data_IF_984743345046
#
_entry.id   IF_984743345046
#
_cell.length_a   1.000
_cell.length_b   1.000
_cell.length_c   1.000
_cell.angle_alpha   90.00
_cell.angle_beta   90.00
_cell.angle_gamma   90.00
#
_symmetry.space_group_name_H-M   'P 1'
#
loop_
_entity.id
_entity.type
_entity.pdbx_description
1 polymer ?
#
# COMPACT_ATOMS: atom_id res chain seq x y z
N UNK A 1 0.64 -6.84 -25.27
CA UNK A 1 2.02 -6.16 -24.32
C UNK A 1 1.09 -4.53 -24.27
N UNK A 2 -0.07 -4.38 -24.15
CA UNK A 2 -1.10 -3.65 -24.16
C UNK A 2 -0.43 -2.30 -22.52
N UNK A 3 0.38 -2.83 -21.60
CA UNK A 3 0.59 -2.53 -20.67
C UNK A 3 1.47 -1.78 -19.73
N UNK A 4 2.51 -1.68 -21.09
CA UNK A 4 4.08 -0.95 -20.80
C UNK A 4 3.98 0.17 -21.42
N UNK A 5 4.04 1.15 -20.88
CA UNK A 5 4.59 2.59 -21.08
C UNK A 5 6.20 3.00 -21.52
N UNK A 6 6.39 3.53 -22.60
CA UNK A 6 7.92 4.08 -22.41
C UNK A 6 7.36 5.41 -22.77
N UNK A 7 7.90 6.21 -22.16
CA UNK A 7 8.19 7.61 -22.47
C UNK A 7 9.11 8.19 -23.70
N UNK A 8 8.41 9.06 -24.37
CA UNK A 8 8.89 9.19 -25.46
C UNK A 8 10.62 9.97 -24.74
N UNK A 9 11.82 9.89 -25.49
CA UNK A 9 13.47 10.50 -25.01
C UNK A 9 13.42 10.19 -23.66
N UNK A 10 12.44 9.24 -23.04
CA UNK A 10 13.22 9.00 -21.22
C UNK A 10 14.63 8.26 -21.60
N UNK A 11 15.06 9.15 -20.59
CA UNK A 11 16.51 8.29 -20.22
C UNK A 11 16.69 8.47 -18.63
N UNK A 12 17.39 7.46 -18.02
CA UNK A 12 17.64 7.66 -16.73
C UNK A 12 18.84 8.86 -16.26
N UNK A 13 18.57 9.85 -15.16
CA UNK A 13 19.36 10.88 -15.19
C UNK A 13 20.67 10.14 -14.15
N UNK A 14 20.57 9.32 -13.50
CA UNK A 14 21.42 8.53 -12.88
C UNK A 14 21.70 6.84 -13.21
N UNK A 15 23.14 6.86 -13.25
CA UNK A 15 23.60 5.18 -14.01
C UNK A 15 23.18 4.29 -12.59
N UNK A 16 23.51 2.65 -12.82
CA UNK A 16 23.21 2.06 -11.89
C UNK A 16 23.30 2.17 -10.44
N UNK A 17 24.88 2.23 -10.28
CA UNK A 17 25.27 3.12 -9.01
C UNK A 17 24.92 3.83 -8.24
N UNK A 18 24.91 5.01 -9.23
CA UNK A 18 23.71 6.68 -8.04
C UNK A 18 22.96 6.22 -8.09
N UNK A 19 21.95 5.19 -8.79
CA UNK A 19 20.14 4.87 -8.67
C UNK A 19 20.26 4.23 -7.06
N UNK A 20 21.19 3.31 -6.94
CA UNK A 20 21.15 2.98 -5.84
C UNK A 20 21.61 3.51 -4.13
N UNK A 21 22.25 4.55 -4.79
CA UNK A 21 22.80 5.73 -3.61
C UNK A 21 21.31 6.61 -3.46
N UNK A 22 20.82 6.76 -4.46
CA UNK A 22 19.42 7.23 -4.39
C UNK A 22 18.40 6.57 -3.44
N UNK A 23 18.25 5.33 -3.92
CA UNK A 23 17.36 4.23 -3.30
C UNK A 23 17.61 4.08 -1.86
N UNK A 24 18.82 3.92 -1.65
CA UNK A 24 19.24 4.29 -0.14
C UNK A 24 18.91 5.84 0.54
N UNK A 25 18.79 6.89 0.10
CA UNK A 25 19.12 8.28 0.45
C UNK A 25 17.47 8.14 0.83
N UNK A 26 16.21 8.63 -0.16
CA UNK A 26 14.93 8.17 -0.11
C UNK A 26 14.72 7.40 1.16
N UNK A 27 14.87 5.78 1.15
CA UNK A 27 14.45 4.91 1.77
C UNK A 27 14.51 5.28 3.19
N UNK A 28 16.06 5.82 3.53
CA UNK A 28 16.33 6.16 4.96
C UNK A 28 16.09 7.54 5.66
N UNK A 29 15.58 8.88 4.69
CA UNK A 29 14.58 10.07 5.19
C UNK A 29 13.25 9.89 5.11
N UNK A 30 12.52 8.95 4.28
CA UNK A 30 11.05 8.79 4.61
C UNK A 30 10.69 8.22 5.66
N UNK A 31 11.57 7.12 6.03
CA UNK A 31 11.40 6.35 7.17
C UNK A 31 11.87 6.68 8.39
N UNK A 32 12.27 8.01 8.42
CA UNK A 32 13.13 8.32 9.76
C UNK A 32 11.80 9.05 9.82
N UNK A 33 10.98 10.17 9.21
CA UNK A 33 10.01 10.62 9.50
C UNK A 33 9.43 10.28 9.91
N UNK A 34 8.92 9.27 8.89
CA UNK A 34 7.19 8.12 9.11
C UNK A 34 7.32 7.89 10.84
N UNK A 35 8.90 7.11 11.50
CA UNK A 35 8.61 6.97 12.12
C UNK A 35 8.58 7.67 13.74
N UNK A 36 9.40 9.09 12.95
CA UNK A 36 9.37 10.03 14.37
C UNK A 36 7.57 10.82 14.23
N UNK A 37 6.84 10.42 13.08
CA UNK A 37 5.55 11.11 12.88
C UNK A 37 4.61 10.22 13.86
N UNK A 38 4.43 9.28 13.71
CA UNK A 38 3.79 8.49 13.78
C UNK A 38 4.33 7.52 15.06
N UNK A 39 4.87 7.52 15.76
CA UNK A 39 5.58 7.01 16.68
C UNK A 39 6.00 5.82 16.62
N UNK A 40 6.54 5.09 15.84
CA UNK A 40 6.55 3.68 15.75
C UNK A 40 8.08 2.79 15.99
N UNK A 41 7.98 1.60 16.59
CA UNK A 41 8.56 1.15 16.51
C UNK A 41 8.84 0.34 15.16
N UNK A 42 10.41 -0.14 15.00
CA UNK A 42 10.25 -1.47 13.78
C UNK A 42 10.65 -2.94 14.81
N UNK A 43 9.84 -3.84 14.43
CA UNK A 43 9.70 -4.91 14.76
C UNK A 43 10.54 -5.93 13.55
N UNK A 44 10.55 -7.39 14.12
CA UNK A 44 10.77 -8.55 13.51
C UNK A 44 9.41 -9.44 12.48
N UNK A 45 9.08 -9.08 11.35
CA UNK A 45 7.95 -9.60 11.00
C UNK A 45 8.06 -10.58 10.03
N UNK A 46 7.31 -11.77 10.04
CA UNK A 46 7.38 -13.15 9.28
C UNK A 46 7.27 -12.67 8.19
N UNK A 47 7.91 -13.35 7.27
CA UNK A 47 8.39 -13.14 5.37
C UNK A 47 7.51 -14.34 5.33
N UNK A 48 6.40 -16.05 5.99
CA UNK A 48 5.17 -16.77 5.82
C UNK A 48 4.98 -16.93 6.88
N UNK A 49 3.31 -17.98 6.80
CA UNK A 49 2.63 -17.99 8.47
C UNK A 49 2.15 -19.27 7.72
N UNK A 50 1.41 -19.67 9.36
CA UNK A 50 0.57 -20.41 9.08
C UNK A 50 -0.70 -19.98 8.14
N UNK A 51 -1.07 -20.55 7.22
CA UNK A 51 -2.80 -20.64 6.49
C UNK A 51 -4.09 -20.91 7.45
N UNK A 52 -3.81 -21.75 8.44
CA UNK A 52 -4.96 -21.86 9.55
C UNK A 52 -5.36 -20.83 10.38
N UNK A 53 -4.63 -19.78 10.86
CA UNK A 53 -4.23 -18.32 11.68
C UNK A 53 -5.23 -17.73 10.98
N UNK A 54 -5.48 -17.72 9.64
CA UNK A 54 -6.39 -16.17 8.53
C UNK A 54 -6.12 -15.10 8.65
N UNK A 55 -4.61 -14.90 9.28
CA UNK A 55 -3.83 -13.87 9.02
C UNK A 55 -2.82 -13.69 7.82
N UNK A 56 -2.67 -14.51 6.45
CA UNK A 56 -2.78 -13.77 5.34
C UNK A 56 -3.74 -12.78 4.98
N UNK A 57 -3.33 -11.90 4.06
CA UNK A 57 -3.86 -11.41 2.98
C UNK A 57 -4.87 -12.64 1.96
N UNK A 58 -5.78 -12.31 1.84
CA UNK A 58 -6.78 -12.86 0.94
C UNK A 58 -6.49 -11.58 -0.64
N UNK A 59 -6.58 -10.23 -0.01
CA UNK A 59 -6.51 -9.58 -1.20
C UNK A 59 -7.72 -9.78 -2.22
N UNK A 60 -7.71 -9.39 -3.24
CA UNK A 60 -9.30 -9.65 -3.80
C UNK A 60 -10.11 -10.90 -3.52
N UNK A 61 -9.91 -12.11 -3.16
CA UNK A 61 -9.95 -13.18 -2.74
C UNK A 61 -9.73 -14.38 -4.23
N UNK A 62 -9.25 -13.83 -5.23
CA UNK A 62 -9.05 -14.73 -6.12
C UNK A 62 -7.30 -15.30 -6.60
N UNK A 63 -6.45 -13.93 -5.90
CA UNK A 63 -4.92 -14.21 -5.53
C UNK A 63 -4.54 -15.26 -5.09
N UNK A 64 -3.71 -16.12 -5.59
CA UNK A 64 -3.01 -17.31 -5.14
C UNK A 64 -1.66 -16.88 -3.78
N UNK A 65 -1.84 -17.28 -2.73
CA UNK A 65 -0.52 -17.55 -1.71
C UNK A 65 0.58 -18.17 -2.68
N UNK A 66 2.06 -18.04 -2.77
CA UNK A 66 2.76 -18.72 -2.51
C UNK A 66 2.91 -19.63 -1.02
N UNK A 67 3.10 -21.01 -1.64
CA UNK A 67 3.10 -21.80 -0.35
C UNK A 67 4.00 -22.53 -0.21
N UNK A 68 4.93 -23.81 0.91
CA UNK A 68 5.94 -24.93 0.66
C UNK A 68 5.68 -25.64 1.88
N UNK A 69 6.16 -26.61 1.94
CA UNK A 69 6.14 -27.51 2.57
C UNK A 69 7.24 -27.51 3.85
N UNK A 70 7.32 -27.67 5.04
CA UNK A 70 8.10 -27.79 6.02
C UNK A 70 8.50 -29.39 6.31
N UNK A 71 10.28 -29.65 6.18
CA UNK A 71 10.27 -30.81 6.00
C UNK A 71 10.35 -31.49 7.50
N UNK A 72 10.44 -30.39 7.99
CA UNK A 72 10.81 -30.76 9.66
C UNK A 72 9.58 -30.94 10.46
N UNK A 73 8.61 -30.04 9.92
CA UNK A 73 6.86 -30.47 10.30
C UNK A 73 6.31 -31.36 9.45
N UNK A 74 6.66 -32.63 8.88
CA UNK A 74 5.64 -33.66 8.05
C UNK A 74 5.29 -32.79 7.35
N UNK A 75 6.19 -32.08 6.13
CA UNK A 75 5.62 -30.92 5.12
C UNK A 75 4.30 -30.18 5.47
N UNK A 76 4.30 -29.80 6.53
CA UNK A 76 3.10 -28.49 6.64
C UNK A 76 3.17 -27.72 6.15
N UNK A 77 2.23 -27.22 4.91
CA UNK A 77 2.17 -26.29 4.11
C UNK A 77 2.38 -24.69 5.25
N UNK A 78 2.79 -23.79 4.44
CA UNK A 78 3.51 -22.37 5.13
C UNK A 78 3.26 -21.77 3.73
N UNK A 79 2.60 -20.25 4.11
CA UNK A 79 2.11 -19.70 3.47
C UNK A 79 2.76 -18.49 2.83
N UNK A 80 3.78 -17.85 2.22
CA UNK A 80 4.26 -16.34 2.30
C UNK A 80 3.24 -15.44 2.18
N UNK A 81 3.41 -14.63 3.01
CA UNK A 81 2.59 -13.39 3.17
C UNK A 81 2.30 -12.58 1.72
N UNK A 82 0.95 -12.21 1.93
CA UNK A 82 0.71 -10.99 0.58
C UNK A 82 0.25 -10.31 0.68
N UNK A 83 -0.08 -9.79 2.15
CA UNK A 83 0.34 -8.42 2.99
C UNK A 83 0.57 -9.10 5.07
N UNK A 84 0.51 -8.01 5.29
CA UNK A 84 0.85 -7.67 7.17
C UNK A 84 -0.32 -7.34 7.54
N UNK A 85 -1.05 -6.96 7.12
CA UNK A 85 -1.90 -5.81 7.88
C UNK A 85 -3.04 -6.60 9.18
N UNK A 86 -3.27 -7.80 8.70
CA UNK A 86 -3.96 -8.69 10.27
C UNK A 86 -2.47 -8.78 10.98
N UNK A 87 -1.56 -9.39 10.72
CA UNK A 87 -0.49 -9.71 11.22
C UNK A 87 0.05 -8.40 12.71
N UNK A 88 0.45 -7.22 11.91
CA UNK A 88 0.48 -5.91 12.57
C UNK A 88 -0.33 -5.82 13.60
N UNK A 89 -1.59 -6.03 13.50
CA UNK A 89 -2.84 -5.75 14.74
C UNK A 89 -2.63 -6.70 15.61
N UNK A 90 -2.30 -8.08 15.53
CA UNK A 90 -1.50 -9.11 16.20
C UNK A 90 -0.20 -8.64 17.36
N UNK A 91 0.13 -8.34 16.25
CA UNK A 91 1.79 -8.19 17.01
C UNK A 91 1.72 -6.84 17.64
N UNK A 92 0.70 -5.81 17.29
CA UNK A 92 1.00 -4.86 19.14
C UNK A 92 0.30 -5.59 20.64
N UNK A 93 -0.56 -6.31 20.22
CA UNK A 93 -1.42 -6.70 21.52
C UNK A 93 -0.03 -7.45 22.02
N UNK A 94 0.54 -9.03 21.28
CA UNK A 94 1.54 -9.21 21.60
C UNK A 94 2.57 -9.21 22.01
N UNK A 95 3.35 -7.95 21.55
CA UNK A 95 4.34 -7.02 22.28
C UNK A 95 4.28 -6.00 23.40
N UNK A 96 2.66 -5.87 23.62
CA UNK A 96 2.47 -5.49 24.67
C UNK A 96 2.68 -3.61 24.38
N UNK A 97 2.69 -3.42 22.93
CA UNK A 97 2.16 -1.84 22.67
C UNK A 97 1.18 -1.20 23.41
N UNK A 98 1.46 0.25 23.66
CA UNK A 98 0.17 0.82 24.20
C UNK A 98 0.05 1.61 23.29
N UNK A 99 -0.88 2.85 24.23
CA UNK A 99 -2.26 3.71 23.06
C UNK A 99 -1.45 4.82 22.70
N UNK A 100 -1.38 4.98 21.31
CA UNK A 100 -0.24 6.19 20.91
C UNK A 100 0.94 5.88 19.79
N UNK A 101 1.09 4.26 20.35
CA UNK A 101 2.50 3.71 20.06
C UNK A 101 1.96 2.83 18.84
N UNK A 102 3.06 2.55 17.97
CA UNK A 102 2.63 1.31 16.93
C UNK A 102 4.11 1.31 16.55
N UNK A 103 4.03 0.18 15.70
CA UNK A 103 5.38 -0.89 15.14
C UNK A 103 5.03 -0.31 13.55
N UNK A 104 6.41 -0.61 13.05
CA UNK A 104 6.05 -1.02 11.48
C UNK A 104 7.43 -1.51 11.12
N UNK A 105 7.24 -2.64 10.03
CA UNK A 105 7.99 -3.42 9.27
C UNK A 105 8.54 -3.17 7.65
N UNK A 106 9.72 -3.65 7.34
CA UNK A 106 9.77 -3.69 6.15
C UNK A 106 9.48 -5.25 5.77
N UNK A 107 8.09 -4.90 5.18
CA UNK A 107 7.34 -6.31 4.51
C UNK A 107 7.93 -6.43 2.90
N UNK A 108 7.98 -7.86 2.53
CA UNK A 108 8.59 -8.49 1.33
C UNK A 108 7.45 -9.36 1.17
N UNK A 109 6.65 -9.34 0.18
CA UNK A 109 5.88 -10.57 -0.31
C UNK A 109 5.76 -10.66 -1.62
N UNK A 110 5.04 -11.60 -1.94
CA UNK A 110 4.83 -12.03 -3.45
C UNK A 110 3.54 -12.34 -3.85
N UNK A 111 3.06 -11.45 -4.88
CA UNK A 111 1.79 -11.76 -5.63
C UNK A 111 2.51 -13.03 -6.94
N UNK A 112 2.11 -14.16 -6.42
CA UNK A 112 2.63 -14.78 -7.98
C UNK A 112 1.49 -14.81 -9.04
N UNK A 113 0.14 -13.85 -8.93
CA UNK A 113 -0.61 -14.02 -9.70
C UNK A 113 -0.66 -12.46 -10.14
N UNK A 114 0.24 -11.69 -9.78
CA UNK A 114 -0.09 -10.30 -10.70
C UNK A 114 0.40 -9.48 -11.92
N UNK A 115 -0.11 -9.37 -12.79
CA UNK A 115 0.61 -8.90 -13.83
C UNK A 115 1.39 -7.80 -13.71
N UNK A 116 2.57 -8.15 -14.27
CA UNK A 116 3.51 -7.19 -14.36
C UNK A 116 3.87 -5.97 -15.69
N UNK A 117 3.69 -4.61 -14.97
CA UNK A 117 3.66 -3.62 -15.92
C UNK A 117 4.85 -2.54 -15.07
N UNK A 118 4.91 -1.28 -15.53
CA UNK A 118 5.58 -0.20 -15.25
C UNK A 118 5.93 0.06 -13.91
N UNK A 119 4.63 -0.35 -13.12
CA UNK A 119 4.21 -0.06 -11.36
C UNK A 119 4.34 -1.06 -10.82
N UNK A 120 3.81 -2.25 -11.36
CA UNK A 120 3.99 -3.61 -10.85
C UNK A 120 4.73 -5.05 -10.73
N UNK A 121 5.22 -5.49 -9.67
CA UNK A 121 6.20 -6.39 -9.65
C UNK A 121 5.25 -7.36 -8.67
N UNK A 122 6.00 -8.65 -9.18
CA UNK A 122 5.78 -10.12 -9.02
C UNK A 122 6.38 -9.60 -7.18
N UNK A 123 7.07 -9.11 -6.80
CA UNK A 123 7.56 -8.74 -5.60
C UNK A 123 7.12 -7.72 -4.80
N UNK A 124 6.65 -7.54 -3.78
CA UNK A 124 5.99 -6.16 -3.04
C UNK A 124 6.56 -5.80 -1.76
N UNK A 125 7.47 -4.66 -1.88
CA UNK A 125 8.57 -4.52 -0.87
C UNK A 125 7.48 -3.63 0.22
N UNK A 126 7.63 -2.88 1.15
CA UNK A 126 6.20 -2.09 1.47
C UNK A 126 7.04 -1.42 3.33
N UNK A 127 6.91 -0.49 3.64
CA UNK A 127 6.61 -0.50 5.35
C UNK A 127 5.23 -0.08 5.72
N UNK A 128 5.52 -1.55 6.03
CA UNK A 128 3.98 -1.92 6.70
C UNK A 128 4.10 -1.52 7.96
N UNK A 129 2.94 -0.53 8.57
CA UNK A 129 2.74 0.21 10.20
C UNK A 129 1.74 -0.17 10.54
N UNK A 130 1.84 0.62 11.88
CA UNK A 130 0.11 -0.02 12.50
C UNK A 130 0.48 0.29 13.69
N UNK A 131 -0.71 2.02 14.44
CA UNK A 131 -0.59 2.11 15.46
C UNK A 131 -2.29 1.84 16.21
N UNK A 132 -1.99 2.09 17.55
CA UNK A 132 -3.06 2.13 18.50
C UNK A 132 -3.55 3.14 18.78
N UNK A 133 -4.95 2.99 18.65
CA UNK A 133 -5.83 4.55 19.10
C UNK A 133 -7.03 3.82 19.65
N UNK A 134 -7.71 4.84 20.07
CA UNK A 134 -8.67 4.39 20.92
C UNK A 134 -10.18 3.99 20.12
N UNK A 135 -11.13 3.41 20.70
CA UNK A 135 -12.31 3.50 20.37
C UNK A 135 -13.15 5.13 20.08
N UNK A 136 -13.49 5.25 20.13
CA UNK A 136 -13.62 6.92 19.99
C UNK A 136 -12.80 7.74 19.21
N UNK A 137 -11.79 7.06 19.05
CA UNK A 137 -10.61 7.78 18.05
C UNK A 137 -11.18 6.95 15.87
N UNK A 138 -11.91 6.34 16.23
CA UNK A 138 -12.50 5.61 15.07
C UNK A 138 -12.70 6.55 14.29
N UNK A 139 -12.72 7.13 13.43
CA UNK A 139 -13.35 8.97 12.98
C UNK A 139 -12.73 9.24 11.94
N UNK A 140 -13.15 9.73 10.69
CA UNK A 140 -13.57 10.25 9.42
C UNK A 140 -11.39 11.29 9.82
N UNK A 141 -12.10 11.80 11.13
CA UNK A 141 -11.12 12.80 10.93
C UNK A 141 -9.56 12.15 11.99
N UNK A 142 -9.53 11.42 12.45
CA UNK A 142 -8.23 10.98 12.71
C UNK A 142 -7.64 10.03 11.43
N UNK A 143 -8.42 9.58 10.37
CA UNK A 143 -7.97 9.01 9.28
C UNK A 143 -7.07 10.42 8.36
N UNK A 144 -7.81 10.88 8.24
CA UNK A 144 -7.55 13.02 7.55
C UNK A 144 -6.22 13.15 8.68
N UNK A 145 -6.68 13.65 9.66
CA UNK A 145 -5.26 13.65 10.00
C UNK A 145 -3.91 12.90 10.02
N UNK A 146 -3.99 11.20 9.99
CA UNK A 146 -3.09 10.23 9.75
C UNK A 146 -2.33 10.79 8.25
N UNK A 147 -3.36 10.81 6.81
CA UNK A 147 -3.05 11.20 6.04
C UNK A 147 -2.20 12.08 5.56
N UNK A 148 -2.50 13.20 6.82
CA UNK A 148 -2.02 14.44 6.42
C UNK A 148 -0.24 14.45 6.67
N UNK A 149 -0.55 13.54 8.09
CA UNK A 149 1.24 13.06 8.61
C UNK A 149 1.79 12.65 7.32
N UNK A 150 1.49 11.08 6.72
CA UNK A 150 2.06 10.49 6.17
C UNK A 150 2.52 11.13 4.73
N UNK A 151 1.47 12.20 3.77
CA UNK A 151 1.65 12.93 3.44
C UNK A 151 2.72 14.29 3.23
N UNK A 152 3.06 14.90 4.38
CA UNK A 152 3.65 15.67 5.04
C UNK A 152 4.79 15.10 4.59
N UNK A 153 5.21 13.65 5.18
CA UNK A 153 6.68 13.06 4.76
C UNK A 153 6.82 12.63 3.57
N UNK A 154 6.26 12.74 2.93
CA UNK A 154 6.32 12.61 1.17
C UNK A 154 6.95 13.90 0.70
N UNK A 155 6.47 14.90 1.12
CA UNK A 155 6.46 16.38 0.89
C UNK A 155 8.38 16.81 1.60
N UNK A 156 8.38 16.68 2.31
CA UNK A 156 9.21 16.29 3.01
C UNK A 156 10.45 15.62 2.29
N UNK A 157 10.25 14.62 1.93
CA UNK A 157 11.67 13.17 1.16
C UNK A 157 11.44 14.10 -0.09
N UNK A 158 10.40 14.82 -1.21
CA UNK A 158 10.89 15.40 -1.99
C UNK A 158 11.55 16.35 -1.99
N UNK A 159 10.96 17.65 -1.34
CA UNK A 159 12.27 18.77 -0.76
C UNK A 159 13.74 18.28 -0.59
N UNK A 160 14.07 17.41 0.26
CA UNK A 160 14.97 16.70 0.39
C UNK A 160 16.15 15.99 -1.05
N UNK A 161 15.14 15.47 -1.57
CA UNK A 161 15.86 14.87 -3.07
C UNK A 161 16.13 15.98 -3.95
N UNK A 162 15.10 16.97 -4.27
CA UNK A 162 15.24 18.40 -4.79
C UNK A 162 16.38 19.07 -4.31
N UNK A 163 16.71 18.99 -3.08
CA UNK A 163 18.22 19.50 -2.77
C UNK A 163 19.23 18.76 -3.09
N UNK A 164 19.62 17.33 -3.15
CA UNK A 164 20.50 16.37 -3.34
C UNK A 164 20.54 15.94 -4.78
N UNK A 165 19.74 16.35 -5.82
CA UNK A 165 19.50 16.32 -6.88
C UNK A 165 19.04 17.35 -7.95
N UNK A 166 19.98 17.36 -8.54
CA UNK A 166 19.24 19.44 -9.33
C UNK A 166 18.18 18.81 -10.62
N UNK A 167 18.15 17.44 -10.91
CA UNK A 167 16.94 17.21 -12.00
C UNK A 167 15.73 16.62 -11.09
N UNK A 168 15.61 16.38 -10.12
CA UNK A 168 14.25 16.61 -9.31
C UNK A 168 13.71 17.86 -9.20
N UNK A 169 12.71 18.43 -9.56
CA UNK A 169 11.42 19.13 -9.56
C UNK A 169 10.60 18.44 -8.39
N UNK A 170 10.29 20.04 -6.92
CA UNK A 170 8.95 19.19 -6.43
C UNK A 170 7.64 19.63 -7.61
N UNK A 171 6.94 18.42 -7.44
CA UNK A 171 6.05 18.60 -7.74
C UNK A 171 4.57 18.39 -7.17
N UNK A 172 4.96 17.87 -5.57
CA UNK A 172 3.72 17.63 -4.80
C UNK A 172 3.67 18.50 -4.38
N UNK A 173 1.73 19.04 -4.29
CA UNK A 173 1.10 20.26 -4.15
C UNK A 173 1.49 20.47 -2.48
N UNK A 174 1.08 21.46 -2.31
CA UNK A 174 1.33 22.17 -0.32
C UNK A 174 0.27 21.26 0.36
N UNK A 175 -0.63 21.45 -0.02
CA UNK A 175 -1.75 20.23 0.30
C UNK A 175 -2.55 18.89 -0.29
N UNK A 176 -2.88 18.01 0.03
CA UNK A 176 -3.18 16.94 -0.33
C UNK A 176 -4.92 17.12 -0.82
N UNK A 177 -5.35 16.88 -1.78
CA UNK A 177 -6.88 16.71 -1.88
C UNK A 177 -7.41 15.70 -1.31
N UNK A 178 -8.84 15.54 -0.82
CA UNK A 178 -9.63 14.81 -0.46
C UNK A 178 -10.77 14.67 -0.32
N UNK A 179 -11.24 13.09 -1.17
CA UNK A 179 -12.30 13.09 -1.91
C UNK A 179 -13.15 11.69 -1.88
N UNK A 180 -14.05 11.30 -1.60
CA UNK A 180 -14.55 9.78 -1.56
C UNK A 180 -14.77 9.09 -2.79
N UNK A 181 -14.92 8.29 -2.86
CA UNK A 181 -15.19 7.46 -4.09
C UNK A 181 -16.35 7.78 -4.76
N UNK A 182 -17.76 7.93 -3.71
CA UNK A 182 -19.11 8.28 -4.43
C UNK A 182 -18.52 9.66 -4.89
N UNK A 183 -17.87 10.90 -4.45
CA UNK A 183 -17.64 12.10 -5.09
C UNK A 183 -17.20 11.82 -6.10
N UNK A 184 -16.17 11.22 -6.35
CA UNK A 184 -15.14 10.48 -7.54
C UNK A 184 -16.41 10.44 -9.06
N UNK A 185 -17.26 9.31 -8.45
CA UNK A 185 -18.33 8.99 -9.38
C UNK A 185 -19.32 10.00 -9.90
N UNK A 186 -19.44 10.91 -9.12
CA UNK A 186 -20.63 12.07 -9.03
C UNK A 186 -19.67 12.83 -9.82
N UNK A 187 -18.36 13.41 -9.77
CA UNK A 187 -17.56 14.15 -10.52
C UNK A 187 -17.57 13.30 -12.02
N UNK A 188 -17.11 12.52 -12.28
CA UNK A 188 -17.07 11.02 -14.03
C UNK A 188 -18.05 10.76 -13.76
N UNK A 189 -19.09 10.82 -14.04
CA UNK A 189 -20.27 9.07 -13.85
C UNK A 189 -20.11 8.53 -15.26
N UNK A 190 -18.82 8.62 -16.60
CA UNK A 190 -19.24 8.07 -17.64
C UNK A 190 -17.51 7.58 -17.75
N UNK A 191 -16.69 7.91 -16.56
CA UNK A 191 -15.62 7.11 -16.41
C UNK A 191 -15.65 6.04 -15.67
N UNK A 192 -14.42 5.01 -16.14
CA UNK A 192 -13.96 4.05 -15.01
C UNK A 192 -13.56 4.60 -13.97
N UNK A 193 -13.25 3.69 -12.59
CA UNK A 193 -12.60 4.23 -11.70
C UNK A 193 -10.95 4.89 -11.30
N UNK A 194 -10.84 4.01 -12.79
CA UNK A 194 -9.20 4.13 -12.90
C UNK A 194 -9.16 5.71 -13.64
N UNK A 195 -9.58 5.84 -14.56
CA UNK A 195 -10.00 7.22 -14.89
C UNK A 195 -10.04 8.35 -14.37
N UNK A 196 -11.43 7.92 -13.06
CA UNK A 196 -11.63 8.94 -12.55
C UNK A 196 -10.10 9.05 -11.27
N UNK A 197 -9.43 8.35 -10.56
CA UNK A 197 -8.21 8.42 -10.26
C UNK A 197 -7.09 9.21 -11.16
N UNK A 198 -7.25 9.30 -12.72
CA UNK A 198 -6.16 9.76 -13.33
C UNK A 198 -6.26 11.08 -13.53
N UNK A 199 -7.28 11.39 -13.51
CA UNK A 199 -8.29 12.62 -13.76
C UNK A 199 -8.25 13.69 -12.54
N UNK A 200 -8.51 13.09 -11.72
CA UNK A 200 -8.59 14.17 -10.46
C UNK A 200 -7.00 13.93 -10.06
N UNK A 201 -6.24 12.97 -9.84
CA UNK A 201 -5.21 13.36 -9.53
C UNK A 201 -4.32 13.86 -10.84
N UNK A 202 -4.54 14.06 -11.63
CA UNK A 202 -3.82 15.41 -12.77
C UNK A 202 -4.44 16.62 -12.80
N UNK A 203 -5.56 16.92 -12.11
CA UNK A 203 -6.34 18.07 -11.85
C UNK A 203 -5.59 18.71 -10.30
N UNK A 204 -5.47 17.62 -9.43
CA UNK A 204 -5.36 18.20 -8.22
C UNK A 204 -3.61 17.68 -7.65
N UNK A 205 -2.54 17.34 -8.11
CA UNK A 205 -1.38 16.86 -8.14
C UNK A 205 -1.17 15.85 -7.19
N UNK A 206 -1.91 15.89 -6.00
CA UNK A 206 -2.11 14.68 -5.11
C UNK A 206 -3.25 14.77 -4.91
N UNK A 207 -3.82 13.43 -4.35
CA UNK A 207 -5.23 12.95 -3.58
C UNK A 207 -5.60 12.34 -2.88
N UNK A 208 -6.66 11.77 -1.73
CA UNK A 208 -6.59 11.01 -1.05
C UNK A 208 -7.82 10.70 -1.24
N UNK A 209 -7.95 9.31 -1.98
CA UNK A 209 -9.52 8.67 -1.95
C UNK A 209 -9.64 7.89 -0.69
N UNK A 210 -10.89 8.06 -0.13
CA UNK A 210 -11.27 7.58 1.12
C UNK A 210 -12.70 6.64 0.61
N UNK A 211 -12.79 6.08 1.46
CA UNK A 211 -14.17 4.86 1.55
C UNK A 211 -14.18 3.73 0.62
N UNK A 212 -13.05 3.18 0.26
CA UNK A 212 -12.78 2.26 -0.97
C UNK A 212 -13.35 0.71 -0.57
N UNK A 213 -13.97 0.17 -0.91
CA UNK A 213 -14.43 -1.28 -1.29
C UNK A 213 -15.87 -2.03 -0.90
N UNK A 214 -17.05 -0.58 -0.39
CA UNK A 214 -18.43 -0.88 -0.41
C UNK A 214 -18.83 -0.50 -1.80
N UNK A 215 -19.97 -0.59 -2.34
CA UNK A 215 -20.77 -0.29 -3.57
C UNK A 215 -21.28 0.68 -3.38
N UNK A 216 -21.23 1.43 -4.42
CA UNK A 216 -21.57 3.07 -4.87
C UNK A 216 -22.88 2.74 -5.47
N UNK A 217 -23.67 4.35 -4.96
CA UNK A 217 -25.31 4.41 -5.60
C UNK A 217 -25.36 3.64 -6.97
N UNK A 218 -24.23 4.22 -7.99
CA UNK A 218 -24.59 3.33 -8.79
C UNK A 218 -24.64 1.22 -9.64
N UNK A 219 -24.45 1.15 -8.17
CA UNK A 219 -24.53 -0.24 -8.22
C UNK A 219 -23.05 -0.67 -8.11
N UNK A 220 -22.17 -0.22 -9.20
CA UNK A 220 -20.63 -0.50 -9.04
C UNK A 220 -19.97 -0.42 -7.51
N UNK A 221 -18.53 -0.94 -7.98
CA UNK A 221 -17.29 -0.70 -6.87
C UNK A 221 -16.38 -0.14 -7.12
N UNK A 222 -16.38 0.99 -6.55
CA UNK A 222 -14.71 2.10 -7.21
C UNK A 222 -13.60 0.81 -7.22
N UNK A 223 -13.01 0.30 -6.28
CA UNK A 223 -11.67 -0.96 -6.55
C UNK A 223 -12.46 -1.89 -5.23
N UNK A 224 -11.88 -3.12 -5.69
CA UNK A 224 -11.83 -4.49 -4.32
C UNK A 224 -11.01 -4.08 -3.32
N UNK A 225 -11.40 -4.78 -1.98
CA UNK A 225 -10.47 -4.57 -0.67
C UNK A 225 -11.15 -5.69 0.08
N UNK A 226 -10.16 -5.96 0.35
CA UNK A 226 -10.50 -7.29 1.44
C UNK A 226 -11.48 -7.19 2.59
N UNK A 227 -12.67 -7.60 3.24
CA UNK A 227 -13.23 -7.26 4.18
C UNK A 227 -12.79 -7.44 5.47
N UNK A 228 -11.77 -7.92 5.48
CA UNK A 228 -11.45 -8.62 7.29
C UNK A 228 -10.24 -7.44 7.87
N UNK A 229 -9.69 -6.46 7.62
CA UNK A 229 -8.58 -5.72 8.04
C UNK A 229 -9.04 -4.07 8.33
N UNK A 230 -9.49 -3.40 6.81
CA UNK A 230 -9.90 -2.10 6.79
C UNK A 230 -11.28 -1.97 7.50
N UNK A 231 -11.76 -0.77 7.79
CA UNK A 231 -13.32 -0.62 8.12
C UNK A 231 -13.41 0.32 6.39
N UNK A 232 -14.40 -0.25 5.62
CA UNK A 232 -14.55 0.22 4.56
C UNK A 232 -15.23 1.91 4.09
N UNK A 233 -15.31 2.29 5.61
CA UNK A 233 -16.50 3.88 5.64
C UNK A 233 -15.12 4.41 6.10
N UNK A 234 -13.62 4.18 6.29
CA UNK A 234 -12.64 4.77 7.56
C UNK A 234 -11.15 4.22 6.59
N UNK A 235 -11.10 4.25 5.68
CA UNK A 235 -10.13 3.70 4.62
C UNK A 235 -9.56 4.64 3.79
N UNK A 236 -8.15 4.90 3.31
CA UNK A 236 -8.23 5.86 2.12
C UNK A 236 -6.85 5.24 1.44
N UNK A 237 -6.20 5.65 0.15
CA UNK A 237 -5.24 5.66 -0.92
C UNK A 237 -4.74 7.07 -1.07
N UNK A 238 -3.02 6.94 -0.76
CA UNK A 238 -2.78 7.76 -1.24
C UNK A 238 -1.96 8.33 -2.61
N UNK A 239 -2.82 8.90 -3.78
CA UNK A 239 -2.98 8.70 -5.27
C UNK A 239 -1.99 10.05 -5.27
N UNK A 240 -0.78 10.20 -6.18
CA UNK A 240 -0.22 11.39 -6.71
C UNK A 240 0.06 11.15 -8.18
N UNK A 241 -0.04 12.18 -9.11
CA UNK A 241 0.20 12.46 -10.34
C UNK A 241 1.67 12.13 -10.57
N UNK A 242 1.56 11.30 -11.43
CA UNK A 242 3.03 10.80 -11.77
C UNK A 242 3.51 11.24 -13.27
N UNK A 243 3.76 12.65 -13.53
CA UNK A 243 4.24 13.36 -15.05
C UNK A 243 5.08 12.71 -15.73
N UNK A 244 6.31 11.72 -15.26
CA UNK A 244 7.09 10.57 -16.15
C UNK A 244 6.25 9.69 -17.14
N UNK A 245 5.18 8.82 -16.29
CA UNK A 245 4.07 8.15 -17.06
C UNK A 245 3.09 8.29 -17.71
N UNK A 246 2.71 9.62 -16.85
CA UNK A 246 1.32 10.20 -17.14
C UNK A 246 0.05 9.36 -16.98
N UNK A 247 0.47 9.10 -15.28
CA UNK A 247 -0.65 8.18 -14.70
C UNK A 247 -0.78 8.72 -13.41
N UNK A 248 -2.04 8.14 -12.80
CA UNK A 248 -2.35 8.21 -11.38
C UNK A 248 -1.59 7.21 -10.71
N UNK A 249 -0.84 7.29 -9.58
CA UNK A 249 0.22 6.64 -8.59
C UNK A 249 -0.03 6.27 -7.56
N UNK A 250 -0.43 5.39 -6.85
CA UNK A 250 -0.71 4.89 -5.97
C UNK A 250 0.24 4.17 -5.03
N UNK A 251 0.54 5.25 -4.06
CA UNK A 251 2.14 5.44 -3.24
C UNK A 251 1.51 4.64 -1.70
N UNK A 252 0.63 4.85 -1.29
CA UNK A 252 0.01 4.07 0.26
C UNK A 252 -1.69 3.76 0.24
N UNK A 253 -1.84 3.04 0.76
CA UNK A 253 -3.27 2.45 1.46
C UNK A 253 -3.39 2.45 2.95
N UNK A 254 -3.94 2.99 3.82
CA UNK A 254 -4.47 2.98 4.83
C UNK A 254 -5.49 2.75 4.87
N UNK A 255 -6.28 2.60 6.69
CA UNK A 255 -7.02 2.36 6.90
C UNK A 255 -7.04 2.19 8.53
N UNK A 256 -8.48 2.59 9.36
CA UNK A 256 -8.59 2.12 10.41
C UNK A 256 -9.60 1.06 10.45
N UNK A 257 -8.58 0.19 11.25
CA UNK A 257 -9.18 -1.48 11.28
C UNK A 257 -10.30 -1.61 11.93
N UNK A 258 -11.07 -2.21 10.84
CA UNK A 258 -12.75 -2.98 11.23
C UNK A 258 -12.93 -3.47 12.70
N UNK A 259 -13.83 -3.06 13.35
CA UNK A 259 -14.52 -3.44 14.50
C UNK A 259 -15.30 -4.64 14.44
N UNK A 260 -15.71 -5.62 15.44
CA UNK A 260 -16.79 -6.09 15.32
C UNK A 260 -17.99 -5.75 14.29
N UNK A 261 -18.74 -5.18 14.45
CA UNK A 261 -19.61 -4.22 13.26
C UNK A 261 -18.93 -4.60 12.05
N UNK A 262 -18.45 -3.95 11.82
CA UNK A 262 -17.61 -3.51 10.53
C UNK A 262 -17.28 -4.88 9.85
N UNK A 263 -16.19 -5.68 10.82
CA UNK A 263 -16.72 -7.09 10.24
C UNK A 263 -16.94 -7.95 10.03
N UNK A 264 -18.15 -7.82 10.73
CA UNK A 264 -19.12 -9.05 10.34
C UNK A 264 -20.33 -8.29 9.50
N UNK A 265 -20.57 -6.86 8.91
CA UNK A 265 -21.05 -6.39 7.82
C UNK A 265 -20.47 -7.02 6.46
N UNK A 266 -19.05 -6.63 6.72
CA UNK A 266 -18.17 -6.61 5.19
C UNK A 266 -17.81 -8.10 5.31
N UNK A 267 -17.69 -8.88 6.04
CA UNK A 267 -17.67 -10.40 5.62
C UNK A 267 -19.08 -11.05 4.93
N UNK A 268 -20.28 -10.52 5.15
CA UNK A 268 -21.54 -10.86 5.00
C UNK A 268 -21.78 -10.06 3.22
N UNK A 269 -21.33 -8.80 3.61
CA UNK A 269 -21.31 -8.25 2.13
C UNK A 269 -20.40 -8.64 0.77
N UNK A 270 -18.88 -9.56 1.46
CA UNK A 270 -18.35 -10.28 0.33
C UNK A 270 -18.29 -11.74 0.54
N UNK A 271 -19.60 -12.31 0.79
CA UNK A 271 -20.11 -13.34 0.56
C UNK A 271 -18.98 -14.52 1.13
N UNK A 272 -18.04 -13.89 2.25
CA UNK A 272 -17.22 -15.18 2.84
C UNK A 272 -17.52 -14.97 4.61
N UNK A 273 -18.80 -15.14 4.62
CA UNK A 273 -19.01 -14.91 6.29
C UNK A 273 -18.47 -16.16 7.39
N UNK A 274 -18.36 -17.24 6.48
CA UNK A 274 -16.80 -18.47 6.90
C UNK A 274 -15.62 -17.74 7.76
N UNK A 275 -15.52 -16.89 7.26
CA UNK A 275 -14.10 -16.70 7.44
C UNK A 275 -14.23 -15.96 9.28
N UNK A 276 -15.32 -15.64 9.46
CA UNK A 276 -15.37 -15.52 11.25
C UNK A 276 -15.29 -16.37 11.56
N UNK A 277 -14.96 -17.63 11.41
CA UNK A 277 -14.64 -18.58 12.56
C UNK A 277 -13.05 -18.86 12.70
N UNK A 278 -12.45 -17.92 11.68
CA UNK A 278 -10.56 -17.67 11.79
C UNK A 278 -10.20 -17.57 13.28
N UNK A 279 -8.81 -18.09 14.08
CA UNK A 279 -8.80 -17.50 14.65
C UNK A 279 -8.31 -15.34 15.17
N UNK A 280 -8.03 -15.25 13.98
CA UNK A 280 -7.53 -13.84 13.52
C UNK A 280 -9.14 -13.28 14.21
N UNK A 281 -9.85 -13.71 13.22
CA UNK A 281 -11.27 -12.61 13.14
C UNK A 281 -11.76 -13.38 14.05
N UNK A 282 -11.52 -14.23 15.07
CA UNK A 282 -12.57 -14.63 16.43
C UNK A 282 -11.93 -13.57 17.59
N UNK A 283 -10.66 -13.19 17.44
CA UNK A 283 -10.30 -12.19 18.31
C UNK A 283 -10.31 -10.78 18.17
N UNK A 284 -10.64 -10.71 17.13
CA UNK A 284 -11.36 -9.22 16.19
C UNK A 284 -13.09 -8.86 17.18
N UNK A 285 -13.78 -10.30 17.11
CA UNK A 285 -15.27 -10.15 17.63
C UNK A 285 -15.20 -9.99 18.79
N UNK A 286 -14.24 -11.05 19.67
CA UNK A 286 -14.30 -11.11 20.97
C UNK A 286 -13.53 -10.02 21.69
N UNK A 287 -13.53 -8.81 20.90
CA UNK A 287 -12.57 -7.91 21.81
C UNK A 287 -11.47 -7.57 21.93
N UNK A 288 -10.69 -8.58 21.67
CA UNK A 288 -9.05 -9.25 21.95
C UNK A 288 -7.90 -8.31 21.72
N UNK A 289 -8.44 -7.73 20.26
CA UNK A 289 -7.51 -6.77 19.96
C UNK A 289 -7.54 -5.25 20.30
N UNK A 290 -6.68 -4.60 19.86
CA UNK A 290 -6.47 -3.19 20.05
C UNK A 290 -7.49 -2.59 19.10
N UNK A 291 -7.71 -1.54 18.92
CA UNK A 291 -8.43 -0.41 18.13
C UNK A 291 -7.02 -0.02 17.09
N UNK A 292 -6.81 0.09 16.10
CA UNK A 292 -5.91 0.06 15.46
C UNK A 292 -6.22 1.07 13.76
N UNK A 293 -5.12 1.85 13.78
CA UNK A 293 -4.97 2.70 12.13
C UNK A 293 -4.15 2.22 11.57
N UNK A 294 -3.22 1.94 10.54
CA UNK A 294 -2.61 1.20 9.92
C UNK A 294 -2.58 1.44 8.37
N UNK A 295 -1.50 0.99 7.97
CA UNK A 295 -1.46 0.86 6.36
C UNK A 295 -0.03 0.16 5.73
N UNK A 296 0.29 0.56 4.66
CA UNK A 296 1.43 0.28 3.61
C UNK A 296 1.56 0.90 2.64
N UNK A 297 3.11 1.27 2.70
CA UNK A 297 3.50 2.44 1.90
C UNK A 297 4.40 1.80 0.71
N UNK A 298 4.26 1.67 -0.22
CA UNK A 298 5.31 0.97 -0.95
C UNK A 298 6.43 1.46 -1.40
N UNK A 299 7.41 0.90 -1.07
CA UNK A 299 9.02 1.30 -1.19
C UNK A 299 9.82 1.59 -2.33
N UNK A 300 9.28 0.34 -3.20
CA UNK A 300 9.75 0.61 -5.00
C UNK A 300 9.37 1.75 -5.44
N UNK A 301 7.81 1.70 -4.94
CA UNK A 301 6.80 2.56 -5.98
C UNK A 301 7.38 4.35 -5.53
N UNK A 302 7.56 4.51 -4.03
CA UNK A 302 8.18 5.86 -3.46
C UNK A 302 9.81 6.32 -4.22
N UNK A 303 10.79 5.11 -4.20
CA UNK A 303 11.87 5.17 -4.50
C UNK A 303 11.50 5.44 -6.22
N UNK A 304 10.48 5.22 -7.21
CA UNK A 304 10.42 5.26 -8.17
C UNK A 304 10.14 6.75 -9.01
N UNK A 305 9.29 7.04 -7.59
CA UNK A 305 8.85 8.22 -7.81
C UNK A 305 9.66 9.70 -7.66
N UNK A 306 10.04 9.57 -6.10
CA UNK A 306 11.12 10.32 -6.55
C UNK A 306 12.55 10.44 -7.09
N UNK A 307 12.75 9.43 -7.58
CA UNK A 307 14.24 9.18 -8.57
C UNK A 307 13.28 9.44 -10.07
N UNK A 308 12.54 9.73 -10.29
CA UNK A 308 11.85 10.03 -11.48
C UNK A 308 12.24 8.63 -12.55
N UNK A 309 12.01 7.59 -12.34
CA UNK A 309 12.34 5.97 -13.08
C UNK A 309 10.84 5.89 -13.83
N UNK A 310 10.78 5.34 -15.14
CA UNK A 310 9.64 4.86 -15.67
C UNK A 310 9.43 3.79 -15.64
N UNK A 311 10.31 2.62 -14.53
CA UNK A 311 9.75 1.56 -14.52
C UNK A 311 10.15 0.84 -13.24
N UNK A 312 9.36 0.55 -12.66
CA UNK A 312 9.86 -0.13 -11.02
C UNK A 312 11.12 -1.10 -10.95
N UNK A 313 11.82 -1.69 -12.09
CA UNK A 313 12.70 -2.43 -12.46
C UNK A 313 13.46 -1.53 -12.34
N UNK A 314 13.81 -0.53 -12.44
CA UNK A 314 14.81 0.77 -12.40
C UNK A 314 15.20 0.85 -10.90
N UNK A 315 14.68 0.51 -9.55
CA UNK A 315 14.48 0.23 -8.37
C UNK A 315 14.25 -0.61 -7.59
N UNK A 316 14.13 -1.72 -8.00
CA UNK A 316 13.70 -2.83 -7.50
C UNK A 316 14.21 -4.07 -8.21
N UNK A 317 14.92 -5.05 -7.95
CA UNK A 317 15.44 -5.86 -8.56
C UNK A 317 14.50 -7.21 -7.94
N UNK A 318 13.71 -7.82 -9.30
CA UNK A 318 12.69 -8.94 -9.79
C UNK A 318 12.93 -9.88 -11.01
N UNK A 319 12.12 -10.51 -11.30
CA UNK A 319 11.77 -11.42 -12.30
C UNK A 319 10.75 -10.80 -13.55
N UNK A 320 10.91 -10.38 -14.63
CA UNK A 320 10.50 -9.81 -15.72
C UNK A 320 9.88 -10.76 -17.07
N UNK A 321 9.11 -10.86 -17.41
CA UNK A 321 9.04 -11.57 -18.73
C UNK A 321 9.95 -10.91 -19.87
N UNK A 322 11.17 -11.89 -20.68
CA UNK A 322 11.57 -11.65 -21.47
C UNK A 322 11.40 -10.23 -22.74
N UNK A 323 10.06 -10.81 -23.31
CA UNK A 323 9.74 -9.35 -24.16
C UNK A 323 9.79 -7.95 -23.60
N UNK A 324 9.09 -8.04 -21.78
CA UNK A 324 9.62 -6.55 -21.56
C UNK A 324 11.21 -6.01 -21.14
N UNK A 325 11.82 -7.21 -20.90
CA UNK A 325 13.10 -6.90 -20.70
C UNK A 325 13.89 -6.54 -22.22
N UNK A 326 13.52 -7.28 -22.97
CA UNK A 326 13.79 -6.72 -24.55
C UNK A 326 13.54 -5.37 -25.10
N UNK A 327 12.15 -4.85 -24.72
CA UNK A 327 11.72 -3.40 -25.27
C UNK A 327 11.94 -2.47 -24.06
N UNK A 328 12.39 -2.73 -22.99
CA UNK A 328 13.13 -1.52 -21.60
C UNK A 328 14.70 -2.08 -21.73
N UNK A 329 15.16 -2.59 -22.80
CA UNK A 329 16.71 -2.78 -22.53
C UNK A 329 17.43 -1.18 -22.62
N UNK A 330 16.68 -0.51 -22.94
CA UNK A 330 17.40 0.59 -22.52
C UNK A 330 17.35 1.65 -21.18
N UNK A 331 16.43 0.83 -20.68
CA UNK A 331 16.45 1.42 -19.15
C UNK A 331 16.91 0.51 -18.17
N UNK A 332 17.47 0.78 -17.80
CA UNK A 332 18.52 -0.41 -16.44
C UNK A 332 18.04 -1.25 -15.60
N UNK A 333 16.97 -1.86 -15.70
CA UNK A 333 16.23 -2.56 -14.82
C UNK A 333 16.90 -3.90 -14.54
N UNK A 334 17.36 -4.22 -13.45
CA UNK A 334 17.85 -4.87 -12.60
C UNK A 334 17.34 -6.60 -12.26
#
# INVERSE_FOLDING_TARGET
MEHLIIPENYSSALNLHDTQIGIKTVKDFFQSLLVRHLNLLRVSAPLFIDPASGMNDNLNGYERPVSFGILEQNDYRAEVVQSLAKWKRYALKKYGFSYGEGLYTDMNAIRRDEITDNIHSIFVDQWDWEKIIKKDERTIATLIDTVKIVYKCLRKTEKYMAIQYDYIEEILPHDIFFVTTQELADMFPDNTPKEREYYIAKAKGAVCIMQIGDVLENGERHDGRAPDYDDWSLNADIVVYYPVLDIALELSSMGIRVDKKALLSQLKKAGCEERKDLPFQKAIINEELPYTIGGGIGQSRICMFFLRKAHIGEVQSSLWPEDMIAQLSLIHIS
#
